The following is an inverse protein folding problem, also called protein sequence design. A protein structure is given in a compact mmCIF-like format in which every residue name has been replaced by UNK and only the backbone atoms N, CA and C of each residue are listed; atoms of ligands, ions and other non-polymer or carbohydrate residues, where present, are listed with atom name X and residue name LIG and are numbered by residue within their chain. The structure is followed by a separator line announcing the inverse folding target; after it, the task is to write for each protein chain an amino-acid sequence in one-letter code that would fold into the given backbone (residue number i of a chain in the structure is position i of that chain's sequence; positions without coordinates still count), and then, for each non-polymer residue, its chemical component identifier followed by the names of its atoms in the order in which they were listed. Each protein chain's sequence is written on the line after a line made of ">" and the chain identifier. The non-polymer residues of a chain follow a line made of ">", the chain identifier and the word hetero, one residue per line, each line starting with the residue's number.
data_IF_313683455422
#
_entry.id   IF_313683455422
#
_cell.length_a   1.000
_cell.length_b   1.000
_cell.length_c   1.000
_cell.angle_alpha   90.00
_cell.angle_beta   90.00
_cell.angle_gamma   90.00
#
_symmetry.space_group_name_H-M   'P 1'
#
loop_
_entity.id
_entity.type
_entity.pdbx_description
1 polymer ?
#
# COMPACT_ATOMS: atom_id res chain seq x y z
N UNK A 1 14.68 20.28 -6.10
CA UNK A 1 13.20 20.05 -6.66
C UNK A 1 12.58 18.95 -5.50
N UNK A 2 11.24 19.59 -4.89
CA UNK A 2 10.32 18.62 -3.86
C UNK A 2 10.49 17.58 -4.02
N UNK A 3 10.44 16.74 -2.67
CA UNK A 3 10.85 15.41 -3.20
C UNK A 3 9.27 14.80 -3.42
N UNK A 4 8.42 14.06 -4.60
CA UNK A 4 7.18 13.71 -4.91
C UNK A 4 7.15 12.27 -3.44
N UNK A 5 6.17 11.68 -3.47
CA UNK A 5 5.76 10.27 -2.95
C UNK A 5 6.33 9.17 -3.55
N UNK A 6 6.23 9.38 -4.37
CA UNK A 6 7.10 8.13 -5.74
C UNK A 6 8.83 8.32 -5.21
N UNK A 7 9.60 9.75 -5.03
CA UNK A 7 10.95 9.78 -4.60
C UNK A 7 11.04 8.80 -3.39
N UNK A 8 10.17 9.39 -2.70
CA UNK A 8 10.43 8.73 -1.15
C UNK A 8 9.90 7.03 -0.52
N UNK A 9 8.78 6.73 -2.01
CA UNK A 9 8.98 5.19 -1.97
C UNK A 9 9.54 4.23 -3.10
N UNK A 10 10.04 4.97 -3.15
CA UNK A 10 11.55 4.68 -4.15
C UNK A 10 13.11 4.45 -3.15
N UNK A 11 13.16 5.78 -2.34
CA UNK A 11 14.12 5.41 -1.48
C UNK A 11 13.90 4.41 -0.41
N UNK A 12 12.62 4.19 0.29
CA UNK A 12 12.36 3.42 0.78
C UNK A 12 12.13 1.39 0.41
N UNK A 13 12.00 1.46 -1.00
CA UNK A 13 12.45 0.32 -1.34
C UNK A 13 13.66 -0.35 -1.80
N UNK A 14 14.54 0.71 -1.74
CA UNK A 14 16.39 0.71 -2.24
C UNK A 14 16.31 0.00 -0.74
N UNK A 15 16.23 0.67 0.38
CA UNK A 15 16.65 0.25 1.63
C UNK A 15 16.14 -0.74 2.25
N UNK A 16 14.67 -1.44 1.84
CA UNK A 16 13.91 -2.50 1.91
C UNK A 16 14.82 -3.73 1.90
N UNK A 17 15.44 -3.36 0.18
CA UNK A 17 16.20 -4.56 -0.51
C UNK A 17 17.79 -4.39 -0.45
N UNK A 18 18.47 -3.28 0.42
CA UNK A 18 19.55 -3.66 0.98
C UNK A 18 19.15 -4.61 2.60
N UNK A 19 18.30 -4.29 3.69
CA UNK A 19 18.10 -5.04 4.34
C UNK A 19 17.76 -6.31 4.64
N UNK A 20 16.91 -6.25 3.46
CA UNK A 20 16.42 -8.20 2.45
C UNK A 20 17.93 -8.82 2.27
N UNK A 21 19.60 -8.00 2.32
CA UNK A 21 20.25 -8.60 0.92
C UNK A 21 20.24 -9.81 0.92
N UNK A 22 19.83 -10.59 2.09
CA UNK A 22 20.35 -12.13 2.99
C UNK A 22 18.75 -13.25 2.36
N UNK A 23 17.86 -12.64 1.51
CA UNK A 23 16.85 -13.09 0.80
C UNK A 23 17.06 -13.13 -0.56
N UNK A 24 16.88 -14.33 -1.29
CA UNK A 24 16.98 -13.93 -2.61
C UNK A 24 16.01 -13.14 -3.37
N UNK A 25 16.43 -12.66 -4.79
CA UNK A 25 15.78 -10.95 -5.33
C UNK A 25 13.76 -11.59 -5.45
N UNK A 26 14.17 -12.68 -6.28
CA UNK A 26 12.64 -13.42 -6.90
C UNK A 26 11.75 -13.22 -5.58
N UNK A 27 12.46 -14.00 -4.19
CA UNK A 27 11.89 -13.94 -3.01
C UNK A 27 11.38 -12.98 -2.77
N UNK A 28 12.20 -11.46 -2.53
CA UNK A 28 11.53 -10.12 -1.69
C UNK A 28 11.05 -9.84 -2.79
N UNK A 29 10.44 -9.97 -3.95
CA UNK A 29 9.13 -9.66 -4.55
C UNK A 29 7.87 -10.25 -4.32
N UNK A 30 8.10 -11.37 -3.99
CA UNK A 30 7.37 -12.38 -3.07
C UNK A 30 6.59 -11.72 -1.77
N UNK A 31 7.94 -11.25 -0.96
CA UNK A 31 7.15 -11.25 0.28
C UNK A 31 6.69 -9.21 0.15
N UNK A 32 7.35 -8.84 -0.43
CA UNK A 32 6.61 -7.31 -0.46
C UNK A 32 5.18 -7.19 -1.15
N UNK A 33 5.03 -8.13 -2.11
CA UNK A 33 3.36 -8.57 -2.67
C UNK A 33 2.63 -9.10 -1.24
N UNK A 34 3.23 -9.85 -0.73
CA UNK A 34 2.29 -10.43 0.84
C UNK A 34 2.51 -9.50 1.92
N UNK A 35 3.54 -8.42 2.03
CA UNK A 35 3.41 -7.48 3.18
C UNK A 35 1.96 -6.24 2.71
N UNK A 36 1.55 -6.81 1.18
CA UNK A 36 0.21 -5.59 1.36
C UNK A 36 -1.10 -6.40 1.94
N UNK A 37 -0.68 -8.00 2.16
CA UNK A 37 -1.86 -8.19 3.04
C UNK A 37 -1.86 -8.12 4.21
N UNK A 38 -0.67 -8.12 4.91
CA UNK A 38 -0.20 -7.72 6.63
C UNK A 38 -0.85 -6.31 6.60
N UNK A 39 -0.43 -5.49 5.79
CA UNK A 39 -0.97 -3.72 6.24
C UNK A 39 -2.51 -3.89 5.96
N UNK A 40 -3.25 -4.75 5.31
CA UNK A 40 -4.90 -4.63 5.45
C UNK A 40 -5.13 -5.41 6.16
N UNK A 41 -4.33 -6.33 6.72
CA UNK A 41 -4.91 -6.75 8.29
C UNK A 41 -4.87 -6.21 9.13
N UNK A 42 -3.99 -4.95 9.16
CA UNK A 42 -3.46 -4.37 10.46
C UNK A 42 -4.88 -2.77 10.31
N UNK A 43 -5.02 -2.50 8.92
CA UNK A 43 -6.27 -1.64 8.93
C UNK A 43 -7.75 -2.33 8.65
N UNK A 44 -7.70 -3.62 8.81
CA UNK A 44 -8.84 -4.24 9.03
C UNK A 44 -9.23 -4.55 10.59
N UNK A 45 -8.38 -4.67 11.38
CA UNK A 45 -8.24 -4.47 12.78
C UNK A 45 -8.22 -3.52 13.52
N UNK A 46 -7.81 -2.48 12.80
CA UNK A 46 -8.12 -0.82 12.91
C UNK A 46 -9.53 -0.71 13.26
N UNK A 47 -10.20 -0.69 12.05
CA UNK A 47 -11.57 -0.85 11.81
C UNK A 47 -12.31 -1.64 13.03
N UNK A 48 -12.04 -2.52 13.28
CA UNK A 48 -13.14 -3.54 14.08
C UNK A 48 -13.03 -3.05 15.27
N UNK A 49 -11.55 -2.27 15.92
CA UNK A 49 -11.42 -2.01 17.16
C UNK A 49 -11.70 -0.31 17.23
N UNK A 50 -12.09 0.39 15.99
CA UNK A 50 -12.91 1.97 16.04
C UNK A 50 -14.29 1.43 16.31
N UNK A 51 -14.92 0.25 15.81
CA UNK A 51 -16.56 0.04 15.69
C UNK A 51 -16.71 -0.57 17.04
N UNK A 52 -15.73 -0.92 17.75
CA UNK A 52 -15.83 -1.54 18.97
C UNK A 52 -16.93 -3.07 18.82
N UNK A 53 -16.64 -3.40 17.28
CA UNK A 53 -17.68 -5.17 16.97
C UNK A 53 -16.74 -5.85 17.69
N UNK A 54 -15.68 -6.08 18.02
CA UNK A 54 -14.97 -7.28 19.10
C UNK A 54 -15.95 -7.46 20.04
N UNK A 55 -16.54 -8.35 20.92
CA UNK A 55 -16.77 -8.36 21.94
C UNK A 55 -15.96 -8.63 23.17
N UNK A 56 -15.03 -9.15 22.61
CA UNK A 56 -13.62 -9.86 23.66
C UNK A 56 -12.83 -8.27 23.98
N UNK A 57 -12.61 -7.05 22.91
CA UNK A 57 -11.58 -6.37 23.14
C UNK A 57 -12.01 -4.75 23.11
N UNK A 58 -13.47 -4.64 23.10
CA UNK A 58 -14.05 -2.97 23.08
C UNK A 58 -13.74 -2.31 22.25
N UNK A 59 -13.82 -1.25 22.28
CA UNK A 59 -13.18 -0.11 21.38
C UNK A 59 -11.56 0.24 21.88
N UNK A 60 -10.70 -0.48 20.81
CA UNK A 60 -9.55 -0.20 21.55
C UNK A 60 -8.80 0.81 20.13
N UNK A 61 -9.51 0.62 18.97
CA UNK A 61 -8.66 2.18 18.17
C UNK A 61 -9.74 3.26 17.74
N UNK A 62 -9.47 4.44 17.19
CA UNK A 62 -10.03 5.70 16.54
C UNK A 62 -9.83 5.12 14.94
N UNK A 63 -11.14 5.65 14.54
CA UNK A 63 -11.18 6.50 12.91
C UNK A 63 -9.84 6.89 13.02
N UNK A 64 -8.95 8.15 13.02
CA UNK A 64 -7.61 8.40 12.88
C UNK A 64 -6.03 7.23 12.57
N UNK A 65 -6.85 6.42 13.61
CA UNK A 65 -5.51 4.78 13.08
C UNK A 65 -6.03 4.35 11.97
N UNK A 66 -7.46 4.17 11.78
CA UNK A 66 -8.00 3.65 10.21
C UNK A 66 -7.17 4.52 9.44
N UNK A 67 -7.56 5.48 9.46
CA UNK A 67 -6.95 6.28 8.42
C UNK A 67 -5.39 6.28 8.25
N UNK A 68 -4.86 6.03 9.32
CA UNK A 68 -3.26 5.85 9.04
C UNK A 68 -2.72 4.60 8.82
N UNK A 69 -3.24 3.21 9.48
CA UNK A 69 -3.35 1.88 8.35
C UNK A 69 -3.79 1.98 7.08
N UNK A 70 -4.77 2.58 6.54
CA UNK A 70 -5.09 3.01 5.06
C UNK A 70 -3.82 3.91 4.14
N UNK A 71 -3.34 4.71 5.06
CA UNK A 71 -1.79 5.30 4.39
C UNK A 71 -0.78 4.17 4.25
N UNK A 72 -0.38 3.30 5.51
CA UNK A 72 0.49 2.09 5.44
C UNK A 72 0.16 0.79 4.33
N UNK A 73 -0.91 0.82 3.83
CA UNK A 73 -1.54 0.22 2.93
C UNK A 73 -0.86 0.77 1.27
N UNK A 74 -1.02 2.00 1.56
CA UNK A 74 -0.72 2.87 -0.10
C UNK A 74 0.54 3.03 -0.06
N UNK A 75 1.68 3.44 0.91
CA UNK A 75 2.84 2.82 0.98
C UNK A 75 3.38 1.97 0.73
N UNK A 76 2.97 0.87 0.96
CA UNK A 76 3.46 -0.50 0.73
C UNK A 76 3.23 -1.16 -0.67
N UNK A 77 1.40 -0.24 -1.32
CA UNK A 77 1.57 -0.85 -2.45
C UNK A 77 2.32 -0.11 -3.35
N UNK A 78 3.04 1.04 -3.33
CA UNK A 78 3.99 2.14 -3.64
C UNK A 78 5.40 1.63 -3.85
N UNK A 79 5.44 1.00 -2.81
CA UNK A 79 6.96 0.20 -2.87
C UNK A 79 7.38 -1.63 -3.34
N UNK A 80 6.20 -1.96 -3.20
CA UNK A 80 5.70 -3.28 -4.00
C UNK A 80 6.01 -2.93 -5.34
N UNK A 81 5.38 -2.02 -6.43
CA UNK A 81 5.27 -1.52 -7.46
C UNK A 81 7.03 -1.22 -8.08
N UNK A 82 7.84 -0.62 -6.80
CA UNK A 82 9.12 -0.25 -7.34
C UNK A 82 9.98 -1.54 -7.46
N UNK A 83 9.85 -2.71 -6.18
CA UNK A 83 10.41 -3.49 -6.14
C UNK A 83 9.97 -4.87 -7.06
N UNK A 84 8.67 -4.30 -7.75
CA UNK A 84 8.62 -5.62 -8.50
C UNK A 84 9.22 -5.43 -10.23
N UNK A 85 10.18 -4.17 -10.40
CA UNK A 85 11.17 -4.15 -11.36
C UNK A 85 10.05 -3.56 -12.83
N UNK A 86 9.23 -2.64 -11.93
CA UNK A 86 8.74 -1.71 -12.93
C UNK A 86 9.87 -0.92 -13.38
N UNK A 87 9.71 0.17 -14.61
CA UNK A 87 11.03 0.65 -15.38
C UNK A 87 10.09 1.98 -14.45
N UNK A 88 9.19 2.67 -14.76
CA UNK A 88 8.51 3.58 -14.07
C UNK A 88 7.02 3.75 -13.42
N UNK A 89 7.35 3.19 -11.74
CA UNK A 89 6.26 3.29 -11.12
C UNK A 89 5.04 3.95 -11.25
N UNK A 90 5.30 5.13 -11.15
CA UNK A 90 4.23 6.48 -11.43
C UNK A 90 3.59 7.02 -12.52
N UNK A 91 4.47 6.40 -13.53
CA UNK A 91 3.71 6.24 -15.25
C UNK A 91 2.83 5.41 -15.11
N UNK A 92 3.24 4.12 -14.92
CA UNK A 92 2.16 3.04 -14.41
C UNK A 92 1.14 2.95 -14.04
N UNK A 93 1.02 4.17 -12.87
CA UNK A 93 0.27 3.99 -11.70
C UNK A 93 -0.86 5.31 -12.25
N UNK A 94 -0.61 6.06 -13.14
CA UNK A 94 -1.13 6.75 -13.55
C UNK A 94 -1.95 6.64 -14.71
N UNK A 95 -1.32 5.51 -15.50
CA UNK A 95 -1.78 5.29 -16.50
C UNK A 95 -3.04 3.82 -16.44
N UNK A 96 -2.97 3.52 -15.23
CA UNK A 96 -3.82 2.32 -14.71
C UNK A 96 -4.99 2.90 -14.11
N UNK A 97 -4.84 4.04 -13.31
CA UNK A 97 -5.58 4.91 -12.73
C UNK A 97 -6.55 5.72 -13.82
N UNK A 98 -5.88 5.97 -14.78
CA UNK A 98 -6.62 7.29 -15.55
C UNK A 98 -7.86 6.01 -16.48
N UNK A 99 -7.00 4.96 -16.63
CA UNK A 99 -8.08 4.25 -17.54
C UNK A 99 -9.30 3.20 -16.36
N UNK A 100 -9.00 3.05 -15.72
CA UNK A 100 -9.76 2.69 -14.54
C UNK A 100 -11.13 3.53 -14.39
N UNK A 101 -10.25 4.92 -14.29
CA UNK A 101 -11.22 6.35 -14.03
C UNK A 101 -12.52 6.12 -14.94
N UNK A 102 -11.71 6.53 -16.06
CA UNK A 102 -12.42 6.88 -17.43
C UNK A 102 -13.62 5.20 -17.51
N UNK A 103 -13.41 4.05 -17.25
CA UNK A 103 -14.09 2.97 -17.26
C UNK A 103 -15.22 3.12 -15.92
N UNK A 104 -15.01 3.65 -15.01
CA UNK A 104 -15.86 3.60 -13.82
C UNK A 104 -16.71 4.61 -13.54
N UNK A 105 -16.16 5.96 -14.55
CA UNK A 105 -17.11 7.34 -14.63
C UNK A 105 -17.86 7.47 -15.39
N UNK A 106 -17.87 7.01 -16.52
CA UNK A 106 -18.44 6.74 -17.67
C UNK A 106 -19.74 5.83 -17.53
N UNK A 107 -19.52 5.02 -16.46
CA UNK A 107 -20.61 4.18 -16.01
C UNK A 107 -21.72 4.89 -15.21
N UNK A 108 -21.24 5.78 -14.79
CA UNK A 108 -22.17 6.88 -13.77
C UNK A 108 -23.36 7.95 -14.91
N UNK A 109 -22.81 8.07 -16.13
CA UNK A 109 -23.67 8.42 -17.39
C UNK A 109 -24.75 7.83 -18.02
N UNK A 110 -24.59 6.42 -17.73
CA UNK A 110 -25.20 5.24 -18.65
C UNK A 110 -26.50 4.68 -17.83
#
# INVERSE_FOLDING_TARGET
>A
MERNAWDVTGELAVFLDEAAAHVPAEQRRVLQVLKIGEEFGEAAQAVIGATGTNPRKGRSHTWRDVESEVCDVLVTAMVALHRLGVADPAALFTAHLEKTAARTLAAREA
#
